data_IF_223261345678
#
_entry.id   IF_223261345678
#
_cell.length_a   1.000
_cell.length_b   1.000
_cell.length_c   1.000
_cell.angle_alpha   90.00
_cell.angle_beta   90.00
_cell.angle_gamma   90.00
#
_symmetry.space_group_name_H-M   'P 1'
#
loop_
_entity.id
_entity.type
_entity.pdbx_description
1 polymer ?
#
# COMPACT_ATOMS: atom_id res chain seq x y z
N UNK A 1 -26.79 18.56 -16.48
CA UNK A 1 -24.79 18.52 -16.12
C UNK A 1 -24.99 16.74 -15.65
N UNK A 2 -24.49 16.18 -16.42
CA UNK A 2 -23.86 14.25 -16.09
C UNK A 2 -22.89 14.64 -15.32
N UNK A 3 -23.11 14.79 -14.12
CA UNK A 3 -22.34 14.02 -12.52
C UNK A 3 -21.93 12.47 -12.43
N UNK A 4 -20.72 12.68 -13.28
CA UNK A 4 -19.86 10.93 -13.60
C UNK A 4 -19.91 10.46 -12.04
N UNK A 5 -20.57 9.37 -11.78
CA UNK A 5 -20.34 8.44 -11.11
C UNK A 5 -18.99 7.68 -10.82
N UNK A 6 -17.78 8.41 -10.75
CA UNK A 6 -16.97 7.35 -10.39
C UNK A 6 -16.46 6.96 -8.78
N UNK A 7 -16.51 5.39 -8.55
CA UNK A 7 -15.95 5.20 -7.35
C UNK A 7 -14.58 5.92 -6.75
N UNK A 8 -14.51 6.37 -5.48
CA UNK A 8 -13.07 6.84 -4.96
C UNK A 8 -12.45 5.72 -4.47
N UNK A 9 -10.56 5.80 -5.43
CA UNK A 9 -9.99 4.80 -4.60
C UNK A 9 -8.81 5.41 -3.89
N UNK A 10 -8.39 4.65 -2.77
CA UNK A 10 -7.11 5.27 -2.92
C UNK A 10 -5.94 4.47 -2.84
N UNK A 11 -4.66 4.79 -3.22
CA UNK A 11 -3.47 4.02 -3.82
C UNK A 11 -2.48 4.22 -2.33
N UNK A 12 -1.39 3.00 -2.77
CA UNK A 12 -0.17 2.71 -1.94
C UNK A 12 0.67 1.97 -2.06
N UNK A 13 1.83 2.41 -1.53
CA UNK A 13 2.84 1.57 -2.47
C UNK A 13 3.25 1.18 -0.94
N UNK A 14 3.74 -0.30 -0.63
CA UNK A 14 4.12 -1.47 0.06
C UNK A 14 5.58 -1.96 -0.84
N UNK A 15 6.77 -1.17 0.47
CA UNK A 15 7.68 -1.72 0.21
C UNK A 15 8.62 -2.55 0.63
N UNK A 16 9.06 -3.68 -0.21
CA UNK A 16 9.34 -4.92 0.97
C UNK A 16 11.25 -4.95 1.05
N UNK A 17 11.78 -4.73 1.79
CA UNK A 17 13.16 -4.50 2.14
C UNK A 17 13.63 -5.67 2.19
N UNK A 18 14.74 -6.67 1.89
CA UNK A 18 15.34 -8.04 3.08
C UNK A 18 16.38 -7.12 3.68
N UNK A 19 16.45 -7.41 5.02
CA UNK A 19 17.87 -7.51 5.56
C UNK A 19 19.05 -7.98 5.02
N UNK A 20 20.05 -7.74 4.57
CA UNK A 20 21.54 -8.83 4.99
C UNK A 20 21.78 -9.80 5.74
N UNK A 21 21.78 -10.89 5.17
CA UNK A 21 22.04 -11.68 6.46
C UNK A 21 20.42 -12.49 7.15
N UNK A 22 19.43 -11.94 6.88
CA UNK A 22 18.28 -12.14 7.83
C UNK A 22 17.41 -12.62 6.38
N UNK A 23 16.53 -13.88 6.98
CA UNK A 23 15.13 -14.03 6.43
C UNK A 23 13.95 -13.30 6.77
N UNK A 24 14.27 -12.17 7.77
CA UNK A 24 13.51 -10.84 8.00
C UNK A 24 13.04 -10.16 6.99
N UNK A 25 11.65 -9.85 6.60
CA UNK A 25 11.46 -8.41 5.99
C UNK A 25 11.34 -7.86 7.06
N UNK A 26 11.27 -6.15 6.14
CA UNK A 26 11.40 -4.67 6.33
C UNK A 26 10.04 -4.20 6.09
N UNK A 27 9.11 -3.75 6.01
CA UNK A 27 8.29 -3.00 5.36
C UNK A 27 8.58 -1.68 5.53
N UNK A 28 8.00 -1.01 3.98
CA UNK A 28 7.84 0.72 4.39
C UNK A 28 6.57 0.89 3.48
N UNK A 29 6.07 1.88 3.74
CA UNK A 29 4.80 2.21 3.19
C UNK A 29 4.39 3.50 3.10
N UNK A 30 4.36 3.94 1.93
CA UNK A 30 3.69 5.06 1.05
C UNK A 30 2.68 5.39 0.62
N UNK A 31 1.92 6.23 1.43
CA UNK A 31 0.11 6.56 1.23
C UNK A 31 0.09 7.67 0.27
N UNK A 32 1.05 8.15 -0.21
CA UNK A 32 1.54 9.29 -1.36
C UNK A 32 1.30 10.97 0.15
N UNK A 33 1.00 12.18 -0.50
CA UNK A 33 0.90 13.48 0.44
C UNK A 33 -0.54 13.45 0.16
N UNK A 34 -1.24 13.66 1.21
CA UNK A 34 -2.33 14.20 2.09
C UNK A 34 -2.67 15.59 0.83
N UNK A 35 -3.76 14.65 -0.10
CA UNK A 35 -4.74 15.76 -0.84
C UNK A 35 -5.93 16.03 0.03
N UNK A 36 -6.08 17.37 0.13
CA UNK A 36 -7.35 17.79 0.71
C UNK A 36 -9.12 17.06 0.33
N UNK A 37 -8.56 16.25 -0.55
CA UNK A 37 -9.86 15.57 -1.16
C UNK A 37 -10.05 14.35 -0.35
N UNK A 38 -8.88 13.31 0.24
CA UNK A 38 -8.57 12.38 0.82
C UNK A 38 -8.46 12.51 2.42
N UNK A 39 -7.96 13.25 2.82
CA UNK A 39 -7.25 13.81 4.06
C UNK A 39 -8.33 13.46 5.23
N UNK A 40 -9.64 14.06 5.07
CA UNK A 40 -10.91 13.77 5.89
C UNK A 40 -11.22 12.36 6.22
N UNK A 41 -11.55 11.73 5.10
CA UNK A 41 -11.97 10.07 5.53
C UNK A 41 -10.63 8.58 5.57
N UNK A 42 -9.65 9.61 5.86
CA UNK A 42 -8.61 8.12 6.03
C UNK A 42 -7.38 8.39 7.19
N UNK A 43 -7.51 8.89 7.92
CA UNK A 43 -6.71 9.38 9.12
C UNK A 43 -6.45 7.93 9.86
N UNK A 44 -7.59 7.32 10.20
CA UNK A 44 -7.43 6.44 11.18
C UNK A 44 -7.08 4.73 10.07
N UNK A 45 -7.92 4.80 9.13
CA UNK A 45 -7.51 3.63 8.01
C UNK A 45 -5.67 4.04 7.99
N UNK A 46 -5.07 5.22 7.72
CA UNK A 46 -3.67 5.85 7.53
C UNK A 46 -3.09 4.84 8.59
N UNK A 47 -3.46 5.37 9.66
CA UNK A 47 -2.64 4.68 11.15
C UNK A 47 -2.76 2.87 10.97
N UNK A 48 -3.45 2.58 11.16
CA UNK A 48 -3.91 1.20 10.87
C UNK A 48 -2.85 0.81 9.81
N UNK A 49 -3.08 0.84 8.56
CA UNK A 49 -2.53 0.74 7.52
C UNK A 49 -0.48 0.53 8.12
N UNK A 50 0.07 1.19 8.70
CA UNK A 50 0.82 1.75 8.82
C UNK A 50 2.00 0.39 10.07
N UNK A 51 0.52 -0.05 10.68
CA UNK A 51 0.52 -1.09 11.21
C UNK A 51 1.70 -2.60 10.92
N UNK A 52 0.91 -2.32 9.42
CA UNK A 52 1.65 -3.47 8.52
C UNK A 52 3.06 -3.32 8.79
N UNK A 53 3.91 -2.55 9.03
CA UNK A 53 5.46 -2.24 9.70
C UNK A 53 6.04 -3.31 10.65
N UNK A 54 4.41 -4.56 11.26
CA UNK A 54 4.82 -4.83 12.87
C UNK A 54 5.46 -5.86 12.23
N UNK A 55 5.07 -6.54 11.01
CA UNK A 55 5.09 -8.09 10.11
C UNK A 55 6.77 -8.25 9.86
N UNK A 56 7.14 -9.62 9.71
CA UNK A 56 7.93 -9.86 9.04
C UNK A 56 7.85 -10.71 8.12
N UNK A 57 6.83 -11.04 7.54
CA UNK A 57 6.47 -12.16 6.64
C UNK A 57 5.47 -11.39 5.67
N UNK A 58 5.93 -11.43 4.44
CA UNK A 58 5.19 -10.91 3.51
C UNK A 58 3.64 -10.74 3.33
N UNK A 59 3.40 -12.36 3.73
CA UNK A 59 2.00 -13.49 3.30
C UNK A 59 1.07 -12.49 4.68
N UNK A 60 1.60 -12.71 5.78
CA UNK A 60 1.36 -11.94 6.99
C UNK A 60 0.80 -10.67 7.02
N UNK A 61 1.79 -9.66 6.06
CA UNK A 61 1.66 -8.09 6.10
C UNK A 61 0.28 -7.84 5.12
N UNK A 62 0.12 -8.78 4.12
CA UNK A 62 -0.52 -8.75 2.92
C UNK A 62 -2.07 -9.26 3.52
N UNK A 63 -2.28 -10.24 4.26
CA UNK A 63 -3.27 -10.67 4.71
C UNK A 63 -3.67 -9.61 6.01
N UNK A 64 -2.96 -9.08 6.73
CA UNK A 64 -3.47 -7.51 7.30
C UNK A 64 -3.99 -6.68 6.54
N UNK A 65 -3.24 -6.56 5.45
CA UNK A 65 -3.65 -5.04 4.28
C UNK A 65 -5.06 -5.39 3.94
N UNK A 66 -5.51 -6.85 3.13
CA UNK A 66 -6.71 -7.07 2.99
C UNK A 66 -7.88 -6.88 4.22
N UNK A 67 -7.58 -6.94 5.57
CA UNK A 67 -8.39 -6.99 6.51
C UNK A 67 -8.49 -5.56 6.19
N UNK A 68 -8.19 -4.51 6.05
CA UNK A 68 -8.19 -3.08 6.04
C UNK A 68 -9.22 -3.10 4.45
N UNK A 69 -9.32 -3.50 3.94
CA UNK A 69 -9.72 -3.68 2.26
C UNK A 69 -8.64 -3.13 0.99
N UNK A 70 -7.74 -3.80 0.89
CA UNK A 70 -6.52 -3.25 0.71
C UNK A 70 -6.26 -4.51 -0.62
N UNK A 71 -6.08 -4.41 -2.04
CA UNK A 71 -6.03 -5.05 -2.81
C UNK A 71 -4.83 -5.05 -4.17
N UNK A 72 -4.40 -5.72 -3.89
CA UNK A 72 -2.77 -5.77 -4.94
C UNK A 72 -3.94 -5.67 -6.33
N UNK A 73 -2.93 -4.47 -6.97
CA UNK A 73 -3.35 -3.90 -8.33
C UNK A 73 -1.94 -4.21 -9.21
N UNK A 74 -0.67 -4.27 -8.63
CA UNK A 74 0.79 -4.94 -9.35
C UNK A 74 1.81 -4.68 -8.42
N UNK A 75 2.47 -5.48 -8.91
CA UNK A 75 4.04 -6.12 -8.42
C UNK A 75 5.25 -5.25 -9.36
N UNK A 76 5.92 -4.21 -8.86
CA UNK A 76 7.49 -4.06 -9.72
C UNK A 76 8.84 -4.00 -8.88
N UNK A 77 9.43 -4.48 -9.78
CA UNK A 77 10.95 -4.36 -8.84
C UNK A 77 11.75 -2.91 -9.28
N UNK A 78 12.22 -2.38 -8.46
CA UNK A 78 13.05 -1.41 -8.43
C UNK A 78 14.43 -1.10 -9.46
N UNK A 79 14.50 -1.57 -10.48
CA UNK A 79 15.83 -0.90 -11.28
C UNK A 79 16.31 0.65 -11.32
N UNK A 80 17.55 0.49 -10.67
CA UNK A 80 18.44 1.35 -10.74
C UNK A 80 19.78 1.33 -11.11
N UNK A 81 19.93 2.35 -12.17
CA UNK A 81 21.51 1.81 -12.97
C UNK A 81 21.89 0.42 -13.28
N UNK A 82 20.61 0.01 -14.07
CA UNK A 82 21.19 -1.37 -14.80
C UNK A 82 21.06 -2.42 -13.65
N UNK A 83 21.11 -2.30 -11.89
CA UNK A 83 20.85 -3.60 -11.28
C UNK A 83 19.50 -3.18 -11.14
N UNK A 84 19.14 -4.45 -10.89
CA UNK A 84 17.64 -4.51 -10.08
C UNK A 84 17.64 -4.79 -8.97
N UNK A 85 16.99 -4.21 -8.37
CA UNK A 85 16.75 -4.39 -6.80
C UNK A 85 15.98 -5.86 -6.63
N UNK A 86 16.53 -6.77 -5.87
CA UNK A 86 15.40 -7.75 -5.61
C UNK A 86 13.99 -7.81 -4.24
N UNK A 87 14.07 -6.10 -4.19
CA UNK A 87 13.36 -5.57 -2.92
C UNK A 87 11.67 -5.25 -4.23
N UNK A 88 10.90 -6.23 -4.03
CA UNK A 88 9.68 -6.00 -4.81
C UNK A 88 8.58 -4.90 -3.66
N UNK A 89 7.96 -3.97 -4.92
CA UNK A 89 7.00 -3.13 -4.37
C UNK A 89 5.62 -3.88 -5.01
N UNK A 90 4.88 -3.06 -3.97
CA UNK A 90 3.57 -3.79 -4.24
C UNK A 90 2.58 -2.29 -4.32
N UNK A 91 1.69 -1.83 -5.25
CA UNK A 91 1.28 -1.31 -5.79
C UNK A 91 -0.46 -1.79 -4.98
N UNK A 92 -0.84 -0.79 -4.08
CA UNK A 92 -2.44 -1.63 -3.42
C UNK A 92 -3.24 -0.76 -4.12
N UNK A 93 -4.38 -0.64 -4.00
CA UNK A 93 -5.72 0.15 -3.78
C UNK A 93 -6.72 -0.52 -2.75
N UNK A 94 -7.58 0.47 -2.18
CA UNK A 94 -9.11 -0.03 -1.51
C UNK A 94 -9.71 1.27 -1.95
N UNK A 95 -11.06 1.03 -2.00
CA UNK A 95 -12.07 1.86 -1.81
C UNK A 95 -12.77 3.01 -0.78
N UNK A 96 -12.50 4.13 -0.84
CA UNK A 96 -12.40 4.69 0.04
C UNK A 96 -14.55 5.03 0.29
N UNK A 97 -14.90 5.63 -0.73
CA UNK A 97 -16.15 5.25 -0.70
C UNK A 97 -16.89 4.95 -2.04
N UNK A 98 -17.74 4.03 -2.17
CA UNK A 98 -19.15 3.95 -2.77
C UNK A 98 -19.80 4.58 -2.71
N UNK A 99 -20.19 5.30 -3.47
CA UNK A 99 -22.22 5.82 -3.22
C UNK A 99 -23.22 4.66 -4.34
N UNK A 100 -24.29 4.05 -3.32
CA UNK A 100 -25.11 3.49 -3.61
C UNK A 100 -25.65 4.96 -4.31
#
# INVERSE_FOLDING_TARGET
MNTSNYALYQYCILKVNTKLFSSRIEFELDLGEDSATLATYNEAINQKTQQVQKYSHLVDGLNYLATLGWEIVNVYYREFSGTTYNNPQYLLKRLVSDKA
#
